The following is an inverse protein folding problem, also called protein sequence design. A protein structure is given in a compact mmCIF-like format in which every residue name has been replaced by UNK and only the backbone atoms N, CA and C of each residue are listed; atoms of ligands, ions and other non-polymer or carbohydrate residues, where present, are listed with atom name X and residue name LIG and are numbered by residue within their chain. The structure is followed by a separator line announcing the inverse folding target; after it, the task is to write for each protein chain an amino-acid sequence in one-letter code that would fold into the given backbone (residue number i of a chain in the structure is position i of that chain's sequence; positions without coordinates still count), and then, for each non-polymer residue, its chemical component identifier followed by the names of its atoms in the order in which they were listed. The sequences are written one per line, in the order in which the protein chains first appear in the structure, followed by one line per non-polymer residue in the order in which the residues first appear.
data_IF_187124776460
#
_entry.id   IF_187124776460
#
_cell.length_a   1.000
_cell.length_b   1.000
_cell.length_c   1.000
_cell.angle_alpha   90.00
_cell.angle_beta   90.00
_cell.angle_gamma   90.00
#
_symmetry.space_group_name_H-M   'P 1'
#
loop_
_entity.id
_entity.type
_entity.pdbx_description
1 polymer ?
#
# COMPACT_ATOMS: atom_id res chain seq x y z
N UNK A 1 45.96 19.77 -4.93
CA UNK A 1 44.73 20.27 -4.40
C UNK A 1 44.05 19.37 -5.45
N UNK A 2 43.49 18.23 -5.22
CA UNK A 2 42.87 17.89 -6.23
C UNK A 2 41.61 17.69 -5.85
N UNK A 3 40.11 18.04 -6.45
CA UNK A 3 38.80 17.78 -5.72
C UNK A 3 38.31 16.50 -5.79
N UNK A 4 37.52 16.20 -4.96
CA UNK A 4 37.17 14.93 -5.06
C UNK A 4 35.22 15.02 -5.29
N UNK A 5 34.50 16.07 -5.91
CA UNK A 5 33.34 15.57 -6.19
C UNK A 5 33.00 15.96 -7.65
N UNK A 6 32.65 14.38 -7.90
CA UNK A 6 32.04 14.01 -8.59
C UNK A 6 31.80 12.40 -8.74
N UNK A 7 30.77 12.17 -7.22
CA UNK A 7 29.77 10.77 -7.52
C UNK A 7 28.44 10.99 -8.55
N UNK A 8 29.07 9.91 -9.95
CA UNK A 8 27.80 10.70 -10.76
C UNK A 8 26.48 9.81 -10.22
N UNK A 9 25.24 10.19 -10.38
CA UNK A 9 24.00 9.80 -10.22
C UNK A 9 23.65 8.39 -10.86
N UNK A 10 23.60 7.20 -10.15
CA UNK A 10 23.24 5.84 -10.74
C UNK A 10 22.20 6.15 -11.60
N UNK A 11 22.32 5.37 -12.76
CA UNK A 11 21.00 5.04 -13.71
C UNK A 11 19.98 4.72 -13.47
N UNK A 12 19.05 5.83 -13.78
CA UNK A 12 17.20 5.25 -13.26
C UNK A 12 17.44 3.65 -13.90
N UNK A 13 16.36 2.50 -13.33
CA UNK A 13 16.52 1.32 -13.63
C UNK A 13 15.59 1.21 -14.52
N UNK A 14 15.92 0.28 -15.90
CA UNK A 14 15.51 0.37 -17.29
C UNK A 14 14.27 -0.93 -16.55
N UNK A 15 13.06 0.02 -16.90
CA UNK A 15 11.76 -0.93 -16.92
C UNK A 15 11.68 -2.52 -17.56
N UNK A 16 11.86 -3.41 -16.97
CA UNK A 16 11.95 -4.54 -17.33
C UNK A 16 10.40 -5.41 -18.04
N UNK A 17 9.98 -4.61 -19.25
CA UNK A 17 8.87 -4.77 -19.75
C UNK A 17 8.80 -6.55 -19.62
N UNK A 18 8.64 -7.41 -19.01
CA UNK A 18 8.34 -8.87 -19.10
C UNK A 18 6.74 -9.28 -20.13
N UNK A 19 7.06 -9.56 -20.93
CA UNK A 19 5.74 -9.87 -22.17
C UNK A 19 4.44 -9.88 -21.31
N UNK A 20 3.73 -9.67 -21.17
CA UNK A 20 2.19 -9.29 -20.66
C UNK A 20 1.98 -8.87 -19.27
N UNK A 21 2.83 -8.05 -18.70
CA UNK A 21 2.51 -7.30 -16.90
C UNK A 21 2.25 -6.25 -17.17
N UNK A 22 1.04 -6.27 -16.65
CA UNK A 22 0.76 -5.13 -16.87
C UNK A 22 1.37 -3.71 -16.34
N UNK A 23 1.18 -2.12 -17.23
CA UNK A 23 1.77 -1.29 -16.66
C UNK A 23 0.94 -0.68 -15.78
N UNK A 24 1.53 -0.42 -14.44
CA UNK A 24 0.93 0.24 -12.91
C UNK A 24 0.75 1.63 -13.30
N UNK A 25 1.89 2.02 -14.16
CA UNK A 25 1.79 3.59 -14.63
C UNK A 25 0.74 3.84 -15.39
N UNK A 26 1.04 3.25 -16.21
CA UNK A 26 -0.77 3.70 -16.77
C UNK A 26 -1.76 3.68 -16.35
N UNK A 27 -1.56 1.86 -16.14
CA UNK A 27 -3.06 1.88 -15.25
C UNK A 27 -3.20 3.05 -14.32
N UNK A 28 -2.38 3.50 -13.45
CA UNK A 28 -2.81 4.71 -12.59
C UNK A 28 -3.25 5.78 -13.01
N UNK A 29 -2.66 5.84 -14.20
CA UNK A 29 -3.07 7.18 -14.57
C UNK A 29 -4.85 7.05 -15.44
N UNK A 30 -4.71 5.95 -15.94
CA UNK A 30 -6.20 5.63 -16.25
C UNK A 30 -7.52 5.53 -15.40
N UNK A 31 -6.95 5.30 -14.52
CA UNK A 31 -8.05 5.53 -13.25
C UNK A 31 -7.87 6.61 -12.68
N UNK A 32 -7.30 7.53 -13.20
CA UNK A 32 -7.10 9.24 -12.63
C UNK A 32 -6.60 9.27 -11.19
N UNK A 33 -5.90 7.95 -10.83
CA UNK A 33 -4.60 8.14 -9.45
C UNK A 33 -3.11 8.31 -9.25
N UNK A 34 -3.15 9.13 -9.01
CA UNK A 34 -1.46 9.23 -8.36
C UNK A 34 -1.11 8.58 -7.17
N UNK A 35 0.68 8.31 -7.39
CA UNK A 35 1.17 7.79 -5.93
C UNK A 35 1.35 8.89 -5.20
N UNK A 36 0.81 9.07 -4.12
CA UNK A 36 0.80 9.87 -2.82
C UNK A 36 2.51 9.99 -2.64
N UNK A 37 3.10 11.19 -1.87
CA UNK A 37 4.43 11.17 -1.64
C UNK A 37 4.40 10.20 0.15
N UNK A 38 5.53 9.12 0.15
CA UNK A 38 5.80 8.67 1.24
C UNK A 38 5.93 9.21 2.43
N UNK A 39 4.87 9.42 3.07
CA UNK A 39 5.16 9.82 4.63
C UNK A 39 6.57 9.49 5.53
N UNK A 40 7.21 10.32 5.99
CA UNK A 40 8.13 9.65 7.07
C UNK A 40 7.86 8.71 8.29
N UNK A 41 7.80 8.02 8.48
CA UNK A 41 7.76 7.03 9.63
C UNK A 41 7.42 7.77 10.98
N UNK A 42 6.80 7.43 11.73
CA UNK A 42 6.53 8.52 12.77
C UNK A 42 7.56 7.91 13.83
N UNK A 43 8.05 6.54 13.96
CA UNK A 43 8.69 5.52 14.91
C UNK A 43 10.20 4.98 13.88
N UNK A 44 10.72 4.27 14.77
CA UNK A 44 12.20 4.12 14.60
C UNK A 44 12.11 2.70 13.65
N UNK A 45 11.22 2.44 12.33
CA UNK A 45 10.78 1.92 11.50
C UNK A 45 11.03 2.59 9.78
N UNK A 46 11.12 2.00 8.38
CA UNK A 46 11.06 2.42 7.24
C UNK A 46 9.47 2.15 6.74
N UNK A 47 9.12 2.73 5.83
CA UNK A 47 8.42 1.97 5.32
C UNK A 47 7.69 1.12 4.67
N UNK A 48 9.24 0.39 4.06
CA UNK A 48 9.45 -0.91 3.10
C UNK A 48 10.64 -1.08 3.85
N UNK A 49 11.08 -2.80 3.46
CA UNK A 49 12.52 -3.33 3.20
C UNK A 49 12.11 -4.37 2.43
N UNK A 50 13.06 -4.79 1.73
CA UNK A 50 13.39 -5.46 0.63
C UNK A 50 14.47 -6.53 1.21
N UNK A 51 13.68 -7.90 1.10
CA UNK A 51 14.64 -9.50 1.36
C UNK A 51 14.66 -10.08 0.13
N UNK A 52 15.94 -10.33 -0.07
CA UNK A 52 15.89 -11.09 -1.35
C UNK A 52 14.58 -10.64 -2.29
N UNK A 53 14.47 -11.19 -3.07
CA UNK A 53 13.08 -10.82 -4.03
C UNK A 53 11.72 -10.22 -3.71
N UNK A 54 11.49 -10.20 -2.47
CA UNK A 54 10.22 -9.53 -1.65
C UNK A 54 10.28 -8.10 -0.98
N UNK A 55 9.27 -7.49 -0.53
CA UNK A 55 9.06 -6.11 -0.55
C UNK A 55 7.98 -6.34 0.34
N UNK A 56 8.73 -6.17 2.15
CA UNK A 56 7.51 -6.04 2.82
C UNK A 56 7.67 -4.93 3.47
N UNK A 57 6.00 -4.41 3.48
CA UNK A 57 5.44 -2.84 3.87
C UNK A 57 4.99 -2.81 4.55
N UNK A 58 5.44 -2.06 5.76
CA UNK A 58 4.68 -1.66 6.62
C UNK A 58 3.69 -1.11 7.02
N UNK A 59 2.74 -1.57 8.26
CA UNK A 59 1.78 -1.41 8.35
C UNK A 59 1.08 0.34 7.68
N UNK A 60 0.23 0.57 6.30
CA UNK A 60 -0.39 2.08 5.85
C UNK A 60 -1.31 2.56 6.42
N UNK A 61 -1.24 3.26 7.09
CA UNK A 61 -2.60 3.90 7.25
C UNK A 61 -3.54 4.93 6.45
N UNK A 62 -4.71 5.10 6.05
CA UNK A 62 -5.40 6.08 5.15
C UNK A 62 -5.32 7.59 4.79
N UNK A 63 -4.13 7.58 5.41
CA UNK A 63 -3.56 9.63 5.24
C UNK A 63 -3.39 9.27 4.23
N UNK A 64 -4.03 11.02 3.92
CA UNK A 64 -3.81 11.70 2.68
C UNK A 64 -2.94 13.37 3.28
N UNK A 65 -1.98 13.53 2.16
CA UNK A 65 -1.11 14.61 2.81
C UNK A 65 -0.74 14.41 4.65
N UNK A 66 -0.53 13.09 4.82
CA UNK A 66 -0.20 13.17 6.18
C UNK A 66 -1.47 13.32 7.06
N UNK A 67 -2.98 13.30 6.93
CA UNK A 67 -3.69 13.35 8.08
C UNK A 67 -4.80 12.21 7.60
N UNK A 68 -5.72 11.71 8.42
CA UNK A 68 -6.54 11.34 8.68
C UNK A 68 -7.83 11.35 8.04
N UNK A 69 -8.72 11.12 7.07
CA UNK A 69 -9.84 12.08 6.69
C UNK A 69 -11.18 11.37 7.48
N UNK A 70 -10.48 10.32 8.08
CA UNK A 70 -11.71 10.04 9.26
C UNK A 70 -11.22 8.75 10.27
N UNK A 71 -11.86 9.57 11.83
CA UNK A 71 -11.24 8.54 13.06
C UNK A 71 -12.93 7.54 13.31
N UNK A 72 -12.72 6.43 14.32
CA UNK A 72 -13.07 5.79 14.58
C UNK A 72 -12.98 4.17 14.33
N UNK A 73 -14.15 3.35 15.11
CA UNK A 73 -14.27 1.75 14.69
C UNK A 73 -16.03 1.89 13.80
N UNK A 74 -15.31 1.05 12.84
CA UNK A 74 -16.09 0.04 11.83
C UNK A 74 -17.10 -0.89 12.25
N UNK A 75 -18.48 -0.20 11.79
CA UNK A 75 -19.63 -0.71 12.72
C UNK A 75 -20.02 -0.17 13.65
N UNK A 76 -19.14 1.19 13.89
CA UNK A 76 -19.98 2.45 15.05
C UNK A 76 -19.67 3.69 14.58
N UNK A 77 -18.71 4.37 14.24
CA UNK A 77 -19.03 5.64 14.16
C UNK A 77 -18.54 6.15 12.64
N UNK A 78 -17.86 4.81 12.04
CA UNK A 78 -17.61 4.52 10.56
C UNK A 78 -18.44 3.30 9.72
N UNK A 79 -18.70 3.47 8.38
CA UNK A 79 -19.46 2.41 8.20
C UNK A 79 -18.77 1.19 7.35
N UNK A 80 -18.74 0.30 6.97
CA UNK A 80 -18.21 -0.23 6.68
C UNK A 80 -17.91 -0.40 4.84
N UNK A 81 -18.69 0.74 4.31
CA UNK A 81 -18.47 1.26 2.90
C UNK A 81 -17.41 2.54 3.36
N UNK A 82 -17.59 3.29 3.91
CA UNK A 82 -15.94 4.50 4.23
C UNK A 82 -15.03 3.61 4.70
N UNK A 83 -15.18 2.71 5.64
CA UNK A 83 -13.97 2.06 5.81
C UNK A 83 -13.16 0.93 4.76
N UNK A 84 -14.17 1.03 3.43
CA UNK A 84 -13.49 0.45 2.22
C UNK A 84 -13.07 1.11 1.15
N UNK A 85 -13.07 2.28 1.51
CA UNK A 85 -12.77 3.54 0.68
C UNK A 85 -11.47 4.25 1.48
N UNK A 86 -11.36 3.73 2.63
CA UNK A 86 -10.06 4.16 3.74
C UNK A 86 -9.12 3.53 3.23
N UNK A 87 -9.67 1.84 3.02
CA UNK A 87 -8.77 0.74 2.78
C UNK A 87 -8.05 0.82 1.46
N UNK A 88 -8.58 1.52 0.35
CA UNK A 88 -8.15 1.77 -0.65
C UNK A 88 -7.15 2.80 -1.08
N UNK A 89 -7.02 3.59 -0.02
CA UNK A 89 -6.24 4.63 0.21
C UNK A 89 -4.88 4.24 0.88
N UNK A 90 -5.37 2.95 1.83
CA UNK A 90 -3.89 2.28 2.38
C UNK A 90 -3.15 1.49 1.62
N UNK A 91 -4.08 1.36 0.46
CA UNK A 91 -3.47 0.52 -0.79
C UNK A 91 -2.41 1.10 -1.58
N UNK A 92 -3.29 2.27 -2.15
CA UNK A 92 -2.72 3.26 -3.03
C UNK A 92 -1.17 3.78 -2.00
N UNK A 93 -1.11 3.64 -0.93
CA UNK A 93 -0.01 4.31 -0.07
C UNK A 93 0.55 2.96 -0.06
N UNK A 94 0.62 1.97 -0.04
CA UNK A 94 1.45 0.41 0.21
C UNK A 94 2.06 0.92 -1.28
N UNK A 95 1.69 0.58 -2.70
CA UNK A 95 2.34 1.12 -3.52
C UNK A 95 3.16 2.08 -3.69
N UNK A 96 2.57 3.12 -3.60
CA UNK A 96 3.72 4.54 -3.00
C UNK A 96 5.19 4.22 -1.89
N UNK A 97 5.09 3.20 -1.48
CA UNK A 97 5.91 2.40 -0.44
C UNK A 97 6.75 1.97 -1.16
N UNK A 98 6.18 0.87 -2.40
CA UNK A 98 7.27 -0.09 -2.90
C UNK A 98 7.88 0.57 -3.98
N UNK A 99 7.02 2.05 -5.01
CA UNK A 99 7.42 3.12 -5.85
C UNK A 99 8.89 3.40 -5.16
N UNK A 100 8.85 4.22 -3.83
CA UNK A 100 9.78 4.58 -3.20
C UNK A 100 11.39 3.58 -2.98
N UNK A 101 10.85 2.49 -2.74
CA UNK A 101 12.01 1.69 -2.51
C UNK A 101 12.92 1.19 -3.99
N UNK A 102 12.06 0.56 -4.74
CA UNK A 102 12.72 -0.30 -5.59
C UNK A 102 11.73 0.49 -6.96
N UNK A 103 10.71 1.01 -6.95
CA UNK A 103 10.16 1.48 -8.32
C UNK A 103 8.95 0.23 -8.41
N UNK A 104 7.75 0.60 -8.83
CA UNK A 104 6.77 -0.07 -9.71
C UNK A 104 6.96 -1.32 -10.39
N UNK A 105 8.03 -0.22 -11.08
CA UNK A 105 7.96 -1.37 -12.51
C UNK A 105 8.94 -2.51 -12.40
N UNK A 106 9.69 -2.58 -11.15
CA UNK A 106 10.10 -3.67 -10.72
C UNK A 106 8.53 -4.90 -9.75
N UNK A 107 7.61 -4.42 -10.02
CA UNK A 107 6.71 -5.47 -9.20
C UNK A 107 6.05 -6.44 -10.22
N UNK A 108 6.45 -7.90 -9.34
CA UNK A 108 5.94 -8.84 -10.43
C UNK A 108 4.67 -9.36 -10.08
N UNK A 109 4.48 -9.34 -8.69
CA UNK A 109 2.79 -9.76 -7.90
C UNK A 109 2.41 -9.39 -6.60
N UNK A 110 1.93 -8.74 -5.98
CA UNK A 110 1.03 -8.98 -4.63
C UNK A 110 1.44 -10.31 -4.09
N UNK A 111 1.91 -10.32 -3.35
CA UNK A 111 1.70 -11.80 -2.44
C UNK A 111 0.65 -12.05 -1.37
N UNK A 112 1.00 -11.02 -0.36
CA UNK A 112 0.31 -11.35 0.74
C UNK A 112 -0.78 -10.03 0.90
N UNK A 113 -1.83 -9.53 1.65
CA UNK A 113 -2.41 -8.60 2.08
C UNK A 113 -2.85 -8.95 3.29
N UNK A 114 -2.64 -7.61 4.86
CA UNK A 114 -3.08 -8.17 5.60
C UNK A 114 -4.17 -6.92 6.38
N UNK A 115 -5.26 -6.94 6.29
CA UNK A 115 -6.00 -5.68 6.72
C UNK A 115 -6.55 -5.89 8.44
N UNK A 116 -6.07 -4.79 8.67
CA UNK A 116 -6.57 -4.66 10.36
C UNK A 116 -7.73 -3.65 10.29
N UNK A 117 -8.82 -4.07 10.58
CA UNK A 117 -10.00 -3.22 11.20
C UNK A 117 -10.28 -2.90 12.70
N UNK A 118 -10.03 -1.34 12.49
CA UNK A 118 -10.69 -1.18 14.39
C UNK A 118 -11.95 -1.32 14.19
N UNK A 119 -12.64 -2.25 14.60
CA UNK A 119 -14.10 -2.83 14.81
C UNK A 119 -14.63 -2.57 16.50
N UNK A 120 -16.11 -2.22 15.76
CA UNK A 120 -16.56 -1.96 16.94
C UNK A 120 -17.41 -3.51 17.53
N UNK A 121 -17.49 -3.69 18.62
CA UNK A 121 -18.29 -4.62 19.34
C UNK A 121 -19.24 -5.68 18.00
N UNK A 122 -18.87 -6.88 18.08
CA UNK A 122 -20.43 -7.65 17.14
C UNK A 122 -19.75 -6.99 15.56
N UNK A 123 -18.94 -6.23 14.74
CA UNK A 123 -18.55 -6.08 13.57
C UNK A 123 -17.90 -7.31 13.30
N UNK A 124 -18.55 -8.19 12.11
CA UNK A 124 -17.86 -9.14 11.78
C UNK A 124 -17.63 -8.91 10.18
N UNK A 125 -17.81 -7.75 9.69
CA UNK A 125 -17.56 -7.34 7.79
C UNK A 125 -16.05 -6.99 8.03
N UNK A 126 -15.08 -7.16 8.17
CA UNK A 126 -13.65 -7.05 8.06
C UNK A 126 -13.46 -7.48 6.72
N UNK A 127 -13.63 -8.35 6.01
CA UNK A 127 -13.24 -8.80 4.98
C UNK A 127 -13.99 -7.71 3.96
N UNK A 128 -15.43 -7.41 3.75
CA UNK A 128 -16.04 -5.95 2.87
C UNK A 128 -14.49 -5.21 3.11
N UNK A 129 -14.84 -4.44 3.73
CA UNK A 129 -14.07 -3.29 4.18
C UNK A 129 -12.79 -3.71 3.57
N UNK A 130 -11.81 -4.54 3.63
CA UNK A 130 -10.14 -4.83 3.26
C UNK A 130 -10.52 -5.17 1.75
N UNK A 131 -11.80 -5.28 0.93
CA UNK A 131 -12.41 -5.49 -0.31
C UNK A 131 -11.85 -4.29 -0.98
N UNK A 132 -11.53 -3.28 -0.63
CA UNK A 132 -11.33 -1.87 -1.20
C UNK A 132 -10.14 -2.02 -1.15
N UNK A 133 -9.04 -2.64 -0.48
CA UNK A 133 -7.95 -2.78 -0.66
C UNK A 133 -7.42 -3.46 -2.01
N UNK A 134 -8.03 -5.10 -2.07
CA UNK A 134 -8.20 -5.85 -2.87
C UNK A 134 -8.40 -4.99 -3.78
N UNK A 135 -9.19 -4.78 -4.04
CA UNK A 135 -9.93 -4.08 -5.25
C UNK A 135 -8.87 -3.18 -6.35
N UNK A 136 -8.26 -2.45 -5.52
CA UNK A 136 -7.06 -1.43 -5.96
C UNK A 136 -6.08 -2.15 -6.71
N UNK A 137 -5.75 -2.79 -5.87
CA UNK A 137 -4.31 -3.80 -6.60
C UNK A 137 -5.01 -5.11 -7.62
N UNK A 138 -6.23 -5.10 -7.89
CA UNK A 138 -6.55 -5.86 -9.17
C UNK A 138 -6.73 -4.64 -10.38
N UNK A 139 -7.45 -3.57 -9.83
CA UNK A 139 -7.52 -2.13 -10.66
C UNK A 139 -6.06 -1.85 -11.37
N UNK A 140 -5.24 -1.46 -10.61
CA UNK A 140 -4.24 -1.14 -11.03
C UNK A 140 -2.96 -2.21 -11.41
N UNK A 141 -3.22 -3.98 -11.08
CA UNK A 141 -1.97 -4.52 -11.50
C UNK A 141 -2.77 -5.91 -12.22
N UNK A 142 -4.02 -5.78 -12.39
CA UNK A 142 -4.83 -7.17 -13.08
C UNK A 142 -4.20 -8.28 -12.05
N UNK A 143 -3.43 -9.37 -12.77
CA UNK A 143 -4.15 -10.75 -12.26
C UNK A 143 -2.76 -10.40 -11.47
N UNK A 144 -1.63 -9.77 -11.81
CA UNK A 144 -0.36 -9.55 -10.60
C UNK A 144 -0.96 -9.12 -9.13
N UNK A 145 -2.18 -8.37 -9.26
CA UNK A 145 -3.02 -8.27 -8.09
C UNK A 145 -3.62 -9.20 -7.09
N UNK A 146 -4.18 -10.41 -7.75
CA UNK A 146 -4.22 -11.50 -6.68
C UNK A 146 -3.24 -11.47 -5.67
N UNK A 147 -3.98 -11.78 -4.34
CA UNK A 147 -3.19 -11.92 -3.47
C UNK A 147 -3.33 -13.18 -2.47
N UNK A 148 -2.56 -13.97 -1.52
CA UNK A 148 -3.79 -14.10 0.11
C UNK A 148 -3.90 -13.33 0.79
N UNK A 149 -4.65 -13.35 1.49
CA UNK A 149 -5.51 -12.25 2.21
C UNK A 149 -5.69 -13.26 3.79
N UNK A 150 -5.40 -11.96 4.76
CA UNK A 150 -6.16 -12.04 6.34
C UNK A 150 -6.71 -10.48 6.31
N UNK A 151 -7.96 -10.66 6.99
CA UNK A 151 -8.35 -9.26 6.94
C UNK A 151 -9.22 -9.97 8.36
N UNK A 152 -8.92 -9.01 9.50
CA UNK A 152 -8.77 -9.08 10.95
C UNK A 152 -9.72 -7.85 11.78
N UNK A 153 -10.32 -7.96 12.57
CA UNK A 153 -11.01 -7.23 13.61
C UNK A 153 -9.43 -6.87 14.43
N UNK A 154 -9.38 -5.78 14.99
CA UNK A 154 -8.46 -5.53 16.11
C UNK A 154 -9.06 -4.34 17.01
N UNK A 155 -9.08 -4.37 18.39
CA UNK A 155 -9.58 -3.03 19.37
C UNK A 155 -9.19 -1.76 19.11
N UNK A 156 -8.09 -1.43 18.69
CA UNK A 156 -7.36 0.02 17.73
C UNK A 156 -6.35 -0.11 17.20
N UNK A 157 -6.39 0.74 16.56
CA UNK A 157 -5.00 1.04 15.47
C UNK A 157 -4.83 2.52 15.65
N UNK A 158 -3.41 2.59 15.36
CA UNK A 158 -2.89 4.02 15.56
C UNK A 158 -3.77 5.38 15.31
N UNK A 159 -3.63 6.68 15.66
CA UNK A 159 -4.67 7.29 15.54
C UNK A 159 -5.69 7.68 15.83
N UNK A 160 -6.58 6.25 15.94
CA UNK A 160 -7.64 6.05 15.88
C UNK A 160 -8.29 5.52 14.71
N UNK A 161 -7.52 5.27 13.24
CA UNK A 161 -7.77 4.90 12.12
C UNK A 161 -8.58 3.86 12.15
N UNK A 162 -9.72 3.78 11.06
CA UNK A 162 -10.88 2.68 11.21
C UNK A 162 -10.01 1.35 10.43
N UNK A 163 -8.64 1.76 9.58
CA UNK A 163 -8.41 0.65 8.64
C UNK A 163 -6.67 0.43 8.46
N UNK A 164 -5.98 -0.20 8.37
CA UNK A 164 -4.43 -0.45 8.06
C UNK A 164 -3.92 -1.73 7.65
N UNK A 165 -3.23 -1.49 6.36
CA UNK A 165 -2.88 -2.67 5.48
C UNK A 165 -1.46 -2.63 5.48
N UNK A 166 -1.20 -3.77 5.22
CA UNK A 166 0.15 -4.30 5.70
C UNK A 166 0.11 -5.38 3.90
N UNK A 167 1.30 -5.42 3.14
CA UNK A 167 1.75 -5.74 1.60
C UNK A 167 3.10 -6.52 1.75
N UNK A 168 2.62 -7.31 1.10
CA UNK A 168 3.87 -8.49 0.98
C UNK A 168 4.23 -8.41 -0.52
N UNK A 169 5.10 -7.96 -1.26
CA UNK A 169 4.81 -7.78 -3.07
C UNK A 169 6.29 -8.66 -3.29
N UNK A 170 6.09 -9.50 -4.32
CA UNK A 170 7.91 -10.06 -4.72
C UNK A 170 8.01 -9.19 -6.15
N UNK A 171 9.50 -9.11 -6.45
CA UNK A 171 9.62 -7.99 -7.32
C UNK A 171 11.06 -8.86 -7.86
N UNK A 172 11.10 -8.19 -9.57
CA UNK A 172 12.51 -8.71 -10.03
C UNK A 172 13.55 -8.17 -9.85
#
# INVERSE_FOLDING_TARGET
MTDPTAAGAAPAPTPISGEGGVDAYARLAELGLSLPKVVPPLASYVPAVQSGNYVYVSGQLPLVDGKLPMTGKVGGEVTAEQAADLARICALNALAAIESLVGLGRLVKIVKVVGFVASADGFTGQPAVVNGASNLFGDVLGEQGRHARSAVGVAELPLGAPVEVEVIAEVA
#
